data_IF_840491312733
#
_entry.id   IF_840491312733
#
_cell.length_a   1.000
_cell.length_b   1.000
_cell.length_c   1.000
_cell.angle_alpha   90.00
_cell.angle_beta   90.00
_cell.angle_gamma   90.00
#
_symmetry.space_group_name_H-M   'P 1'
#
loop_
_entity.id
_entity.type
_entity.pdbx_description
1 polymer ?
#
# COMPACT_ATOMS: atom_id res chain seq x y z
N UNK A 1 30.63 32.98 30.62
CA UNK A 1 29.68 33.92 31.20
C UNK A 1 29.02 32.98 31.93
N UNK A 2 29.41 32.29 33.26
CA UNK A 2 28.30 31.31 33.89
C UNK A 2 27.07 31.45 34.23
N UNK A 3 25.98 31.10 33.63
CA UNK A 3 24.82 31.38 34.05
C UNK A 3 24.02 30.46 35.00
N UNK A 4 23.92 30.31 36.94
CA UNK A 4 23.40 30.08 37.15
C UNK A 4 21.78 29.49 36.91
N UNK A 5 21.58 28.11 37.11
CA UNK A 5 20.24 27.62 36.77
C UNK A 5 19.74 27.57 38.56
N UNK A 6 18.93 27.95 38.71
CA UNK A 6 17.86 28.18 40.20
C UNK A 6 17.74 26.78 40.66
N UNK A 7 19.17 26.66 41.58
CA UNK A 7 19.81 25.82 42.79
C UNK A 7 21.01 25.24 42.44
N UNK A 8 21.82 24.89 43.17
CA UNK A 8 23.21 24.38 43.62
C UNK A 8 23.37 24.09 42.34
N UNK A 9 22.94 23.49 41.21
CA UNK A 9 23.26 22.90 39.95
C UNK A 9 24.29 24.44 39.18
N UNK A 10 25.47 24.41 38.55
CA UNK A 10 26.16 24.87 38.04
C UNK A 10 26.00 24.66 36.24
N UNK A 11 25.80 25.50 35.31
CA UNK A 11 26.08 25.05 33.55
C UNK A 11 27.60 25.99 33.35
N UNK A 12 28.01 26.14 33.04
CA UNK A 12 29.36 25.94 32.35
C UNK A 12 29.73 26.13 31.22
N UNK A 13 29.82 27.40 30.19
CA UNK A 13 30.30 27.62 29.40
C UNK A 13 31.46 27.60 29.05
N UNK A 14 32.27 26.34 28.52
CA UNK A 14 33.83 27.12 28.39
C UNK A 14 33.97 26.79 26.29
N UNK A 15 34.57 27.77 26.58
CA UNK A 15 35.34 27.65 24.74
C UNK A 15 36.45 26.61 24.62
N UNK A 16 36.03 25.70 23.80
CA UNK A 16 36.90 24.73 23.88
C UNK A 16 38.49 25.03 23.06
N UNK A 17 39.55 25.01 23.57
CA UNK A 17 40.79 25.83 23.13
C UNK A 17 40.76 25.83 21.42
N UNK A 18 41.24 27.23 21.54
CA UNK A 18 41.72 27.73 19.68
C UNK A 18 40.76 27.21 18.59
N UNK A 19 39.83 27.10 18.91
CA UNK A 19 38.51 27.19 17.61
C UNK A 19 37.57 28.29 17.72
N UNK A 20 37.70 28.73 16.53
CA UNK A 20 36.53 29.87 16.16
C UNK A 20 35.35 29.25 16.04
N UNK A 21 34.50 29.33 16.78
CA UNK A 21 33.08 28.58 17.20
C UNK A 21 32.18 27.77 17.44
N UNK A 22 32.89 27.05 17.89
CA UNK A 22 32.48 26.08 19.28
C UNK A 22 32.26 26.53 20.52
N UNK A 23 31.00 26.24 20.96
CA UNK A 23 30.89 26.29 22.63
C UNK A 23 30.47 25.10 23.49
N UNK A 24 31.12 24.50 23.82
CA UNK A 24 30.96 23.29 24.85
C UNK A 24 30.29 23.37 25.86
N UNK A 25 29.47 23.15 26.23
CA UNK A 25 28.25 23.34 28.00
C UNK A 25 28.74 22.55 28.38
N UNK A 26 28.98 22.29 29.66
CA UNK A 26 28.98 21.35 30.63
C UNK A 26 28.40 21.79 31.56
N UNK A 27 27.40 20.61 32.09
CA UNK A 27 26.30 20.70 33.18
C UNK A 27 26.95 19.97 34.28
N UNK A 28 27.37 20.72 35.80
CA UNK A 28 27.33 19.76 36.57
C UNK A 28 26.36 19.58 37.42
N UNK A 29 26.43 18.15 37.54
CA UNK A 29 24.68 17.40 38.16
C UNK A 29 25.43 17.10 39.64
N UNK A 30 26.88 17.16 40.33
CA UNK A 30 26.86 16.39 41.26
C UNK A 30 26.54 17.30 42.61
N UNK A 31 25.68 18.34 42.35
CA UNK A 31 24.84 18.85 43.42
C UNK A 31 23.21 18.63 43.27
N UNK A 32 22.60 17.97 42.37
CA UNK A 32 21.40 17.20 42.16
C UNK A 32 20.94 16.25 43.06
N UNK A 33 19.79 16.31 43.53
CA UNK A 33 19.28 14.63 44.62
C UNK A 33 19.19 13.91 43.53
N UNK A 34 18.77 12.42 44.11
CA UNK A 34 18.60 11.20 43.25
C UNK A 34 17.21 11.35 42.78
N UNK A 35 16.51 12.71 42.40
CA UNK A 35 15.44 13.11 41.63
C UNK A 35 16.02 12.46 40.30
N UNK A 36 14.96 12.22 39.31
CA UNK A 36 15.52 11.99 38.04
C UNK A 36 14.89 13.16 37.06
N UNK A 37 16.34 13.82 36.88
CA UNK A 37 16.91 15.27 35.87
C UNK A 37 16.65 14.78 34.73
N UNK A 38 15.39 15.21 33.74
CA UNK A 38 15.14 15.24 32.18
C UNK A 38 16.08 16.48 31.96
N UNK A 39 17.34 16.21 31.50
CA UNK A 39 18.24 17.67 30.79
C UNK A 39 17.62 17.54 29.29
N UNK A 40 16.66 18.53 28.78
CA UNK A 40 16.17 18.89 27.35
C UNK A 40 17.49 19.81 26.76
N UNK A 41 18.43 19.03 26.02
CA UNK A 41 19.10 20.20 24.68
C UNK A 41 18.38 20.03 23.34
N UNK A 42 18.06 21.85 23.37
CA UNK A 42 17.24 21.68 21.85
C UNK A 42 18.64 22.38 21.12
N UNK A 43 19.30 21.30 20.14
CA UNK A 43 19.83 21.27 19.44
C UNK A 43 19.30 21.99 18.38
N UNK A 44 20.05 22.80 17.57
CA UNK A 44 19.54 23.52 16.42
C UNK A 44 20.13 23.33 15.58
N UNK A 45 20.60 22.28 14.38
CA UNK A 45 21.62 22.04 13.86
C UNK A 45 20.72 22.32 12.35
N UNK A 46 21.18 23.22 11.81
CA UNK A 46 21.02 23.57 10.64
C UNK A 46 21.57 22.28 9.30
N UNK A 47 21.03 21.43 8.80
CA UNK A 47 21.11 20.84 7.47
C UNK A 47 22.76 19.70 7.89
N UNK A 48 23.09 19.59 9.14
CA UNK A 48 23.81 18.37 8.82
C UNK A 48 23.35 17.23 9.50
N UNK A 49 23.93 16.22 9.24
CA UNK A 49 22.67 14.82 8.76
C UNK A 49 23.79 13.88 10.00
N UNK A 50 24.64 14.51 11.04
CA UNK A 50 25.07 13.88 12.24
C UNK A 50 25.37 14.59 13.12
N UNK A 51 24.98 14.37 14.53
CA UNK A 51 25.37 15.00 15.78
C UNK A 51 25.93 13.19 16.62
N UNK A 52 26.99 13.53 16.43
CA UNK A 52 28.18 12.34 17.31
C UNK A 52 27.92 13.07 19.11
N UNK A 53 26.86 12.23 19.43
CA UNK A 53 26.30 12.47 21.41
C UNK A 53 27.40 10.78 21.99
N UNK A 54 28.28 11.18 22.38
CA UNK A 54 28.67 9.52 22.90
C UNK A 54 27.97 9.08 23.96
N UNK A 55 27.47 7.97 23.94
CA UNK A 55 26.62 6.97 24.74
C UNK A 55 25.19 7.46 24.59
N UNK A 56 24.29 8.30 23.49
CA UNK A 56 23.65 8.49 22.51
C UNK A 56 22.77 7.64 21.95
N UNK A 57 22.41 6.44 22.04
CA UNK A 57 21.96 5.49 20.63
C UNK A 57 21.09 6.18 20.25
N UNK A 58 20.49 7.37 19.18
CA UNK A 58 19.37 7.64 18.62
C UNK A 58 19.28 6.94 17.81
N UNK A 59 18.08 5.63 18.23
CA UNK A 59 17.59 5.18 16.79
C UNK A 59 16.65 5.86 16.32
N UNK A 60 17.23 6.84 15.32
CA UNK A 60 16.83 7.36 13.81
C UNK A 60 16.13 6.21 13.39
N UNK A 61 14.72 5.49 13.46
CA UNK A 61 14.24 4.83 12.83
C UNK A 61 14.37 5.50 10.86
N UNK A 62 16.02 5.28 10.39
CA UNK A 62 15.47 5.53 9.14
C UNK A 62 14.85 4.82 8.43
N UNK A 63 13.64 5.25 8.05
CA UNK A 63 12.56 4.61 7.13
C UNK A 63 13.35 4.26 6.21
N UNK A 64 13.99 3.31 5.83
CA UNK A 64 14.30 3.17 4.33
C UNK A 64 13.23 2.78 3.03
N UNK A 65 13.13 4.01 2.75
CA UNK A 65 11.78 4.03 1.75
C UNK A 65 11.92 3.59 0.71
N UNK A 66 12.65 2.62 0.17
CA UNK A 66 13.33 1.69 -0.55
C UNK A 66 12.85 0.56 -0.12
N UNK A 67 12.70 0.14 1.43
CA UNK A 67 12.10 -0.78 1.67
C UNK A 67 10.61 -1.30 1.97
N UNK A 68 10.01 0.23 2.14
CA UNK A 68 8.71 0.33 2.18
C UNK A 68 8.39 -0.19 0.83
N UNK A 69 8.72 0.65 -0.62
CA UNK A 69 8.57 0.46 -1.64
C UNK A 69 8.51 -1.51 -1.74
N UNK A 70 9.66 -1.68 -1.89
CA UNK A 70 9.61 -3.12 -2.34
C UNK A 70 8.55 -3.96 -0.98
N UNK A 71 8.34 -3.47 0.25
CA UNK A 71 7.14 -4.56 0.73
C UNK A 71 5.78 -4.31 0.13
N UNK A 72 5.77 -2.83 -0.74
CA UNK A 72 4.43 -2.77 -0.68
C UNK A 72 4.13 -3.08 -2.64
N UNK A 73 5.15 -3.13 -3.49
CA UNK A 73 5.12 -3.45 -4.50
C UNK A 73 5.66 -5.03 -4.59
N UNK A 74 6.00 -5.40 -4.10
CA UNK A 74 6.16 -7.26 -3.93
C UNK A 74 5.56 -7.71 -2.89
N UNK A 75 4.12 -6.95 -2.50
CA UNK A 75 3.09 -7.33 -1.87
C UNK A 75 2.15 -8.67 -2.16
N UNK A 76 2.09 -9.97 -1.59
CA UNK A 76 1.17 -11.08 -2.18
C UNK A 76 -0.21 -10.88 -2.63
N UNK A 77 -0.41 -10.81 -3.90
CA UNK A 77 -2.18 -10.27 -3.87
C UNK A 77 -3.08 -11.00 -3.85
N UNK A 78 -3.00 -12.43 -3.10
CA UNK A 78 -3.42 -13.57 -2.73
C UNK A 78 -4.54 -12.83 -1.39
N UNK A 79 -4.04 -12.06 -0.77
CA UNK A 79 -4.34 -11.58 0.65
C UNK A 79 -5.66 -10.36 0.38
N UNK A 80 -5.81 -9.55 -1.10
CA UNK A 80 -6.61 -8.73 -1.91
C UNK A 80 -7.59 -9.29 -3.00
N UNK A 81 -8.18 -10.76 -2.57
CA UNK A 81 -8.83 -11.02 -3.16
C UNK A 81 -10.62 -10.58 -2.64
N UNK A 82 -10.73 -9.62 -2.13
CA UNK A 82 -11.73 -8.85 -1.26
C UNK A 82 -12.69 -8.06 -2.66
N UNK A 83 -13.93 -8.32 -2.61
CA UNK A 83 -14.71 -7.86 -3.66
C UNK A 83 -14.65 -6.39 -3.38
N UNK A 84 -14.50 -5.33 -4.81
CA UNK A 84 -14.54 -4.10 -4.76
C UNK A 84 -13.17 -3.25 -4.17
N UNK A 85 -12.13 -4.28 -4.31
CA UNK A 85 -10.70 -3.80 -3.58
C UNK A 85 -10.19 -3.34 -4.85
N UNK A 86 -8.65 -2.73 -5.03
CA UNK A 86 -7.88 -2.44 -5.93
C UNK A 86 -6.99 -3.91 -5.92
N UNK A 87 -6.98 -4.53 -5.31
CA UNK A 87 -6.46 -5.94 -5.27
C UNK A 87 -7.03 -7.03 -6.26
N UNK A 88 -8.60 -6.87 -6.03
CA UNK A 88 -9.45 -7.66 -6.71
C UNK A 88 -9.29 -7.47 -8.39
N UNK A 89 -9.52 -6.12 -8.65
CA UNK A 89 -9.61 -5.44 -9.99
C UNK A 89 -8.21 -5.63 -10.78
N UNK A 90 -7.16 -5.69 -9.83
CA UNK A 90 -5.74 -6.35 -10.48
C UNK A 90 -5.88 -7.80 -10.72
N UNK A 91 -6.50 -8.62 -9.72
CA UNK A 91 -6.30 -9.70 -10.43
C UNK A 91 -7.53 -10.29 -11.16
N UNK A 92 -8.18 -9.37 -11.59
CA UNK A 92 -9.13 -9.60 -12.48
C UNK A 92 -8.64 -9.35 -13.96
N UNK A 93 -7.71 -8.01 -14.31
CA UNK A 93 -7.13 -7.30 -15.19
C UNK A 93 -6.14 -8.69 -15.74
N UNK A 94 -5.83 -9.66 -14.43
CA UNK A 94 -4.61 -10.11 -14.61
C UNK A 94 -4.97 -11.23 -15.22
N UNK A 95 -6.17 -11.95 -14.98
CA UNK A 95 -7.10 -13.08 -15.40
C UNK A 95 -7.32 -12.19 -16.84
N UNK A 96 -8.11 -11.40 -17.07
CA UNK A 96 -8.25 -11.18 -18.54
C UNK A 96 -6.77 -11.00 -19.51
N UNK A 97 -5.92 -10.36 -19.07
CA UNK A 97 -4.40 -10.42 -20.00
C UNK A 97 -4.09 -11.82 -20.11
N UNK A 98 -4.35 -12.60 -19.60
CA UNK A 98 -3.67 -13.81 -18.98
C UNK A 98 -5.09 -14.76 -20.27
N UNK A 99 -5.96 -13.98 -20.48
CA UNK A 99 -6.83 -15.27 -20.87
C UNK A 99 -7.84 -16.44 -20.58
N UNK A 100 -7.32 -15.99 -19.28
CA UNK A 100 -8.05 -16.97 -18.05
C UNK A 100 -9.16 -16.60 -18.07
N UNK A 101 -10.17 -16.66 -19.00
CA UNK A 101 -11.73 -16.51 -18.84
C UNK A 101 -12.28 -17.31 -19.81
N UNK A 102 -13.35 -17.68 -19.66
CA UNK A 102 -14.26 -18.78 -20.43
C UNK A 102 -15.86 -18.11 -20.72
N UNK A 103 -16.47 -18.06 -21.71
CA UNK A 103 -17.92 -17.32 -22.06
C UNK A 103 -18.60 -18.88 -21.60
N UNK A 104 -19.60 -19.14 -20.85
CA UNK A 104 -20.68 -20.27 -20.90
C UNK A 104 -22.34 -19.59 -20.95
N UNK A 105 -23.02 -20.74 -20.49
CA UNK A 105 -24.18 -20.42 -20.64
C UNK A 105 -25.12 -19.74 -21.17
N UNK A 106 -24.55 -19.50 -22.46
CA UNK A 106 -24.85 -18.66 -23.31
C UNK A 106 -26.01 -19.33 -24.10
N UNK A 107 -27.11 -18.12 -24.46
CA UNK A 107 -28.15 -18.25 -24.94
C UNK A 107 -28.54 -17.61 -26.62
N UNK A 108 -28.25 -17.99 -27.61
CA UNK A 108 -28.30 -17.63 -28.89
C UNK A 108 -29.94 -17.75 -29.31
N UNK A 109 -30.41 -16.60 -30.49
CA UNK A 109 -31.77 -16.42 -30.68
C UNK A 109 -31.85 -17.11 -31.72
N UNK A 110 -32.96 -17.23 -32.93
CA UNK A 110 -33.06 -17.94 -34.35
C UNK A 110 -32.18 -17.64 -35.25
N UNK A 111 -31.25 -16.62 -35.07
CA UNK A 111 -30.51 -16.22 -36.43
C UNK A 111 -29.12 -16.91 -35.86
N UNK A 112 -28.69 -17.40 -35.12
CA UNK A 112 -27.18 -17.74 -33.65
C UNK A 112 -26.83 -16.57 -33.34
N UNK A 113 -27.15 -15.16 -33.43
CA UNK A 113 -26.39 -14.17 -32.56
C UNK A 113 -26.59 -14.65 -31.11
N UNK A 114 -25.52 -14.24 -29.94
CA UNK A 114 -25.02 -14.25 -28.54
C UNK A 114 -26.52 -13.25 -28.10
N UNK A 115 -28.03 -13.72 -27.18
CA UNK A 115 -28.51 -12.76 -26.38
C UNK A 115 -28.44 -12.73 -25.40
N UNK A 116 -27.86 -13.61 -24.70
CA UNK A 116 -27.19 -13.67 -23.00
C UNK A 116 -26.14 -14.58 -23.31
N UNK A 117 -25.46 -14.62 -21.76
CA UNK A 117 -24.37 -15.36 -21.32
C UNK A 117 -23.75 -14.75 -20.27
N UNK A 118 -22.64 -15.71 -20.57
CA UNK A 118 -21.74 -15.39 -18.79
C UNK A 118 -20.34 -15.26 -18.63
N UNK A 119 -19.47 -14.29 -18.64
CA UNK A 119 -17.51 -14.41 -18.85
C UNK A 119 -18.22 -14.63 -17.13
N UNK A 120 -17.05 -15.66 -17.22
CA UNK A 120 -15.80 -16.39 -15.35
C UNK A 120 -14.55 -16.10 -16.37
N UNK A 121 -14.34 -15.40 -14.67
CA UNK A 121 -12.72 -14.90 -15.45
C UNK A 121 -12.02 -15.56 -14.11
N UNK A 122 -10.70 -16.57 -14.11
CA UNK A 122 -10.10 -17.33 -13.14
C UNK A 122 -8.48 -16.58 -12.84
N UNK A 123 -7.92 -17.46 -11.83
CA UNK A 123 -6.89 -16.61 -11.68
C UNK A 123 -5.92 -17.42 -12.46
N UNK A 124 -5.99 -18.76 -13.04
CA UNK A 124 -4.93 -19.56 -13.59
C UNK A 124 -5.81 -19.92 -15.10
N UNK A 125 -5.30 -21.13 -15.83
CA UNK A 125 -5.51 -21.68 -16.90
C UNK A 125 -6.38 -22.79 -16.68
N UNK A 126 -5.45 -23.61 -15.48
CA UNK A 126 -5.88 -24.51 -15.01
C UNK A 126 -7.37 -24.74 -14.52
N UNK A 127 -7.86 -24.11 -13.66
CA UNK A 127 -9.43 -23.46 -13.18
C UNK A 127 -10.12 -23.24 -14.60
N UNK A 128 -9.80 -22.48 -15.57
CA UNK A 128 -10.41 -22.25 -16.69
C UNK A 128 -10.73 -24.00 -17.70
N UNK A 129 -9.75 -24.56 -17.71
CA UNK A 129 -10.13 -26.20 -17.96
C UNK A 129 -10.56 -26.81 -17.49
N UNK A 130 -11.01 -26.89 -16.06
CA UNK A 130 -11.58 -27.53 -15.06
C UNK A 130 -12.74 -27.15 -15.15
N UNK A 131 -13.51 -26.07 -14.75
CA UNK A 131 -14.51 -24.82 -15.43
C UNK A 131 -15.56 -25.85 -15.86
N UNK A 132 -16.98 -26.34 -15.34
CA UNK A 132 -17.74 -26.76 -15.96
C UNK A 132 -19.14 -25.80 -16.61
N UNK A 133 -19.81 -26.19 -18.05
CA UNK A 133 -20.67 -25.23 -18.29
C UNK A 133 -21.46 -24.84 -16.99
N UNK A 134 -21.91 -23.67 -17.04
CA UNK A 134 -22.98 -23.72 -15.75
C UNK A 134 -22.78 -23.44 -14.41
N UNK A 135 -20.99 -24.22 -14.23
CA UNK A 135 -20.52 -24.11 -12.89
C UNK A 135 -20.74 -23.31 -12.17
N UNK A 136 -20.42 -22.69 -10.50
CA UNK A 136 -20.24 -22.03 -9.82
C UNK A 136 -19.50 -22.44 -8.76
N UNK A 137 -18.64 -21.32 -8.03
CA UNK A 137 -17.70 -21.41 -7.16
C UNK A 137 -16.35 -22.64 -7.47
N UNK A 138 -15.89 -22.58 -8.60
CA UNK A 138 -15.02 -23.39 -9.47
C UNK A 138 -13.24 -22.33 -9.43
N UNK A 139 -13.20 -21.88 -8.61
CA UNK A 139 -12.06 -20.77 -8.66
C UNK A 139 -12.33 -19.73 -9.31
N UNK A 140 -13.37 -19.11 -9.73
CA UNK A 140 -13.98 -17.92 -10.36
C UNK A 140 -13.14 -16.57 -9.34
N UNK A 141 -12.14 -15.68 -10.33
CA UNK A 141 -12.09 -13.89 -9.41
C UNK A 141 -13.72 -13.36 -9.45
N UNK A 142 -14.15 -13.34 -10.79
CA UNK A 142 -15.16 -12.45 -10.57
C UNK A 142 -16.16 -13.29 -11.86
N UNK A 143 -17.32 -12.99 -11.47
CA UNK A 143 -18.09 -13.41 -12.75
C UNK A 143 -18.98 -12.40 -13.37
N UNK A 144 -19.84 -12.23 -14.61
CA UNK A 144 -20.20 -10.80 -15.16
C UNK A 144 -21.28 -11.36 -16.28
N UNK A 145 -22.21 -11.05 -16.14
CA UNK A 145 -23.75 -11.64 -17.28
C UNK A 145 -23.86 -10.60 -17.86
N UNK A 146 -23.80 -10.94 -19.17
CA UNK A 146 -24.40 -10.40 -20.54
C UNK A 146 -25.48 -10.76 -21.30
N UNK A 147 -26.01 -9.63 -21.39
CA UNK A 147 -27.62 -9.35 -21.56
C UNK A 147 -27.58 -8.52 -22.73
N UNK A 148 -28.44 -9.02 -24.59
CA UNK A 148 -28.76 -7.45 -25.09
C UNK A 148 -29.18 -6.40 -24.25
N UNK A 149 -28.77 -5.39 -24.41
CA UNK A 149 -29.77 -4.17 -24.00
C UNK A 149 -30.73 -3.58 -24.53
N UNK A 150 -32.06 -3.93 -24.40
CA UNK A 150 -33.15 -4.32 -24.79
C UNK A 150 -33.20 -5.03 -26.50
N UNK A 151 -34.44 -4.97 -26.68
CA UNK A 151 -34.49 -5.73 -28.14
C UNK A 151 -34.89 -4.44 -29.21
N UNK A 152 -33.44 -3.68 -29.61
CA UNK A 152 -33.69 -2.55 -29.88
C UNK A 152 -33.84 -2.83 -31.82
N UNK A 153 -35.48 -3.22 -31.93
CA UNK A 153 -35.71 -3.10 -33.63
C UNK A 153 -34.83 -4.60 -34.53
N UNK A 154 -35.86 -5.18 -35.38
CA UNK A 154 -35.19 -5.91 -36.15
C UNK A 154 -34.31 -5.84 -36.54
N UNK A 155 -33.66 -4.54 -37.37
CA UNK A 155 -32.88 -4.00 -38.36
C UNK A 155 -31.21 -4.48 -37.84
N UNK A 156 -31.08 -5.28 -38.56
CA UNK A 156 -29.74 -6.47 -38.49
C UNK A 156 -28.42 -5.48 -39.20
N UNK A 157 -28.31 -4.47 -39.12
CA UNK A 157 -27.28 -3.82 -38.96
C UNK A 157 -26.61 -3.01 -38.17
N UNK A 158 -27.35 -3.15 -36.58
CA UNK A 158 -26.88 -2.16 -35.49
C UNK A 158 -26.30 -3.05 -34.81
N UNK A 159 -25.14 -2.44 -34.39
CA UNK A 159 -24.22 -2.49 -33.43
C UNK A 159 -25.13 -3.01 -31.69
N UNK A 160 -24.92 -4.63 -32.02
CA UNK A 160 -26.36 -4.45 -30.00
C UNK A 160 -25.26 -4.13 -29.17
N UNK A 161 -25.97 -4.02 -28.29
CA UNK A 161 -25.26 -2.97 -26.83
C UNK A 161 -25.48 -4.10 -26.11
N UNK A 162 -24.46 -4.87 -25.36
CA UNK A 162 -24.87 -5.83 -24.33
C UNK A 162 -24.75 -4.94 -23.14
N UNK A 163 -25.82 -5.19 -22.19
CA UNK A 163 -25.70 -5.02 -20.51
C UNK A 163 -24.87 -5.61 -19.98
N UNK A 164 -23.96 -5.54 -19.33
CA UNK A 164 -22.96 -6.12 -18.37
C UNK A 164 -23.08 -5.78 -16.85
N UNK A 165 -23.58 -7.26 -16.50
CA UNK A 165 -23.64 -6.96 -14.80
C UNK A 165 -23.05 -8.11 -14.43
N UNK A 166 -21.79 -7.44 -13.04
CA UNK A 166 -21.36 -8.29 -11.85
C UNK A 166 -21.96 -9.20 -11.34
N UNK A 167 -21.58 -10.19 -10.94
CA UNK A 167 -22.02 -10.94 -9.76
C UNK A 167 -21.36 -10.59 -8.66
N UNK A 168 -21.91 -10.38 -7.37
CA UNK A 168 -21.35 -10.31 -6.25
C UNK A 168 -20.82 -11.32 -5.45
#
# INVERSE_FOLDING_TARGET
MDTAINGTGKVTLQKQGGETGFWGASVDTSALDEVEYVILFKVLVGYTTAITVDGLSIYSRIVDYGAIADAVWDEVLSGHSVVGTTGEAMMVIRGLVQQNFLLDSTAYNTKGLLVAGRIRIFGNKDDVLAATDGGVGEGEIATFNIQVANEASPDEDKVKMYKVTRES
#
